data_IF_873755719807
#
_entry.id   IF_873755719807
#
_cell.length_a   1.000
_cell.length_b   1.000
_cell.length_c   1.000
_cell.angle_alpha   90.00
_cell.angle_beta   90.00
_cell.angle_gamma   90.00
#
_symmetry.space_group_name_H-M   'P 1'
#
loop_
_entity.id
_entity.type
_entity.pdbx_description
1 polymer ?
#
# COMPACT_ATOMS: atom_id res chain seq x y z
N UNK A 1 14.61 14.39 1.96
CA UNK A 1 14.21 12.97 1.85
C UNK A 1 12.63 13.04 1.75
N UNK A 2 12.17 11.96 0.88
CA UNK A 2 10.84 11.43 1.14
C UNK A 2 10.86 10.00 1.06
N UNK A 3 9.77 9.84 2.30
CA UNK A 3 10.13 8.25 2.69
C UNK A 3 8.73 7.79 2.01
N UNK A 4 9.30 6.53 1.19
CA UNK A 4 8.08 5.91 0.51
C UNK A 4 7.30 4.88 0.79
N UNK A 5 6.07 4.79 0.37
CA UNK A 5 5.40 3.54 0.88
C UNK A 5 6.16 2.34 1.50
N UNK A 6 6.92 1.74 0.58
CA UNK A 6 7.61 0.66 -0.06
C UNK A 6 8.83 0.45 1.73
N UNK A 7 8.98 1.74 2.05
CA UNK A 7 9.66 1.88 3.21
C UNK A 7 9.24 1.38 4.66
N UNK A 8 7.79 2.42 4.69
CA UNK A 8 7.47 2.39 5.42
C UNK A 8 6.57 0.87 5.40
N UNK A 9 6.32 0.42 4.40
CA UNK A 9 5.85 -1.18 4.70
C UNK A 9 7.01 -2.11 5.06
N UNK A 10 8.69 -1.54 5.09
CA UNK A 10 9.44 -2.55 5.11
C UNK A 10 9.62 -2.04 7.37
N UNK A 11 9.54 -1.07 7.88
CA UNK A 11 9.59 -0.45 8.77
C UNK A 11 8.31 -1.50 9.79
N UNK A 12 7.30 -1.04 9.30
CA UNK A 12 5.93 -1.58 10.21
C UNK A 12 6.17 -3.34 10.16
N UNK A 13 6.94 -4.13 9.21
CA UNK A 13 6.94 -5.47 9.36
C UNK A 13 8.22 -5.57 10.55
N UNK A 14 9.11 -5.01 10.57
CA UNK A 14 10.12 -4.40 11.17
C UNK A 14 9.74 -4.78 12.72
N UNK A 15 9.02 -3.55 12.77
CA UNK A 15 8.48 -2.98 14.15
C UNK A 15 7.21 -4.47 14.82
N UNK A 16 6.55 -4.86 13.68
CA UNK A 16 5.90 -5.93 14.32
C UNK A 16 6.83 -7.63 15.04
N UNK A 17 7.47 -8.16 14.02
CA UNK A 17 8.70 -8.51 14.27
C UNK A 17 9.44 -8.31 15.72
N UNK A 18 9.16 -6.88 16.00
CA UNK A 18 9.83 -6.25 17.01
C UNK A 18 9.09 -6.44 18.48
N UNK A 19 7.94 -6.29 18.22
CA UNK A 19 6.90 -6.56 19.15
C UNK A 19 6.51 -7.68 19.85
N UNK A 20 6.43 -8.82 18.50
CA UNK A 20 6.35 -9.91 19.29
C UNK A 20 7.02 -10.84 19.46
N UNK A 21 8.65 -9.83 19.72
CA UNK A 21 9.78 -11.11 20.52
C UNK A 21 10.56 -10.77 21.18
N UNK A 22 10.08 -9.02 21.28
CA UNK A 22 10.70 -8.35 23.10
C UNK A 22 9.99 -8.50 23.97
N UNK A 23 10.45 -8.58 25.21
CA UNK A 23 9.74 -8.61 26.39
C UNK A 23 9.16 -7.17 26.63
N UNK A 24 9.47 -6.18 26.24
CA UNK A 24 9.13 -4.82 26.29
C UNK A 24 8.41 -4.51 24.78
N UNK A 25 7.48 -5.12 24.24
CA UNK A 25 7.24 -5.19 22.87
C UNK A 25 6.12 -4.30 22.97
N UNK A 26 5.60 -4.18 23.66
CA UNK A 26 4.16 -3.11 23.91
C UNK A 26 4.75 -1.72 23.76
N UNK A 27 5.49 -1.19 24.42
CA UNK A 27 6.17 -0.15 24.19
C UNK A 27 6.41 0.56 22.61
N UNK A 28 6.53 -0.09 21.67
CA UNK A 28 6.26 -0.25 20.41
C UNK A 28 4.94 0.23 19.92
N UNK A 29 3.83 -0.27 20.34
CA UNK A 29 2.64 -0.55 19.92
C UNK A 29 2.13 1.08 19.36
N UNK A 30 2.16 2.46 20.13
CA UNK A 30 1.65 3.35 19.62
C UNK A 30 2.26 3.83 18.17
N UNK A 31 3.71 3.14 17.66
CA UNK A 31 4.89 3.79 16.90
C UNK A 31 4.05 2.59 15.65
N UNK A 32 3.65 1.26 16.15
CA UNK A 32 3.06 0.48 14.89
C UNK A 32 1.26 1.60 14.27
N UNK A 33 0.72 1.53 15.31
CA UNK A 33 -0.55 1.89 15.15
C UNK A 33 -0.28 3.54 14.19
N UNK A 34 0.81 4.42 14.43
CA UNK A 34 1.02 5.56 13.58
C UNK A 34 1.41 5.18 12.03
N UNK A 35 2.17 4.40 12.28
CA UNK A 35 2.78 3.69 11.05
C UNK A 35 1.89 3.16 9.88
N UNK A 36 0.83 2.26 10.47
CA UNK A 36 -0.28 1.91 10.07
C UNK A 36 -1.30 2.65 8.98
N UNK A 37 -2.02 3.88 10.18
CA UNK A 37 -2.32 4.86 10.15
C UNK A 37 -2.05 5.69 8.57
N UNK A 38 -0.34 5.81 8.51
CA UNK A 38 0.65 7.05 7.50
C UNK A 38 0.56 6.03 6.11
N UNK A 39 0.41 4.62 6.12
CA UNK A 39 0.38 3.77 5.00
C UNK A 39 -1.00 3.80 4.74
N UNK A 40 -2.02 3.89 5.51
CA UNK A 40 -3.42 3.72 5.16
C UNK A 40 -3.69 4.76 4.15
N UNK A 41 -3.55 5.86 4.87
CA UNK A 41 -3.70 8.05 4.45
C UNK A 41 -3.19 7.77 3.18
N UNK A 42 -1.54 7.24 2.63
CA UNK A 42 -1.11 7.24 1.31
C UNK A 42 -1.30 6.30 0.43
N UNK A 43 -2.00 5.23 1.04
CA UNK A 43 -2.95 4.42 -0.38
C UNK A 43 -4.26 4.92 -0.29
N UNK A 44 -4.88 5.50 0.64
CA UNK A 44 -6.10 5.91 0.28
C UNK A 44 -6.03 7.59 -1.03
N UNK A 45 -4.64 8.04 -0.40
CA UNK A 45 -4.75 9.32 -1.94
C UNK A 45 -4.57 8.93 -2.62
N UNK A 46 -3.98 7.56 -3.30
CA UNK A 46 -4.65 7.45 -4.92
C UNK A 46 -5.82 7.46 -4.88
N UNK A 47 -6.33 8.59 -5.22
CA UNK A 47 -7.25 9.62 -5.74
C UNK A 47 -8.62 8.55 -6.27
N UNK A 48 -9.85 8.14 -6.12
CA UNK A 48 -10.57 7.40 -6.71
C UNK A 48 -10.46 7.59 -8.39
N UNK A 49 -10.25 8.95 -8.25
CA UNK A 49 -10.05 8.81 -9.99
C UNK A 49 -9.13 8.39 -10.54
N UNK A 50 -7.70 8.29 -10.01
CA UNK A 50 -6.32 7.47 -10.10
C UNK A 50 -6.70 6.00 -10.46
N UNK A 51 -7.93 5.24 -9.53
CA UNK A 51 -7.75 3.80 -9.58
C UNK A 51 -8.50 3.71 -10.37
N UNK A 52 -10.30 4.65 -10.69
CA UNK A 52 -10.74 4.51 -11.32
C UNK A 52 -10.11 5.03 -13.10
N UNK A 53 -8.65 5.30 -13.56
CA UNK A 53 -8.54 5.61 -14.48
C UNK A 53 -8.02 4.30 -14.93
N UNK A 54 -6.88 3.90 -13.78
CA UNK A 54 -6.04 2.74 -13.78
C UNK A 54 -6.83 1.47 -14.38
N UNK A 55 -7.79 0.66 -13.40
CA UNK A 55 -9.22 0.17 -13.91
C UNK A 55 -9.64 0.42 -15.64
N UNK A 56 -9.94 1.58 -15.72
CA UNK A 56 -10.29 1.76 -17.07
C UNK A 56 -9.22 1.55 -18.01
N UNK A 57 -8.46 1.83 -18.08
CA UNK A 57 -6.94 1.25 -18.94
C UNK A 57 -6.70 -0.19 -19.21
N UNK A 58 -6.86 -1.03 -17.88
CA UNK A 58 -6.65 -2.18 -18.07
C UNK A 58 -7.99 -3.12 -18.81
N UNK A 59 -9.12 -2.16 -18.81
CA UNK A 59 -10.21 -2.80 -20.35
C UNK A 59 -10.28 -2.78 -21.28
N UNK A 60 -9.37 -1.34 -21.34
CA UNK A 60 -9.21 -1.31 -23.22
C UNK A 60 -8.27 -2.76 -23.69
N UNK A 61 -7.15 -2.64 -22.92
CA UNK A 61 -6.15 -4.03 -23.58
C UNK A 61 -7.09 -4.81 -23.57
N UNK A 62 -8.41 -5.03 -23.45
CA UNK A 62 -8.54 -6.30 -23.84
C UNK A 62 -9.83 -6.40 -24.86
N UNK A 63 -10.41 -5.16 -25.94
CA UNK A 63 -10.92 -4.93 -26.45
C UNK A 63 -10.38 -5.27 -27.91
N UNK A 64 -9.10 -5.08 -28.16
CA UNK A 64 -8.51 -4.99 -29.26
C UNK A 64 -8.01 -6.17 -30.00
N UNK A 65 -8.05 -7.40 -29.24
CA UNK A 65 -7.86 -8.96 -29.28
C UNK A 65 -9.05 -9.28 -30.28
N UNK A 66 -10.11 -8.83 -29.93
CA UNK A 66 -11.65 -8.91 -30.34
C UNK A 66 -11.57 -8.44 -32.27
N UNK A 67 -11.29 -7.73 -32.45
CA UNK A 67 -11.68 -6.78 -33.90
C UNK A 67 -10.45 -7.78 -34.75
N UNK A 68 -9.16 -8.43 -34.62
CA UNK A 68 -8.53 -8.91 -35.60
C UNK A 68 -9.04 -9.98 -36.01
N UNK A 69 -9.56 -11.05 -35.27
CA UNK A 69 -10.41 -12.48 -35.51
C UNK A 69 -12.13 -12.27 -36.48
N UNK A 70 -12.24 -11.32 -37.45
CA UNK A 70 -13.67 -10.98 -38.34
C UNK A 70 -13.27 -11.25 -39.68
#
# INVERSE_FOLDING_TARGET
MKITIEQLQKSITYLAQAIQNRPDGDLYIPIFERLEEEIQMRRSTINTRSRIGMIASHSSTHNELRKTAA
#
